data_IF_836818924533
#
_entry.id   IF_836818924533
#
_cell.length_a   1.000
_cell.length_b   1.000
_cell.length_c   1.000
_cell.angle_alpha   90.00
_cell.angle_beta   90.00
_cell.angle_gamma   90.00
#
_symmetry.space_group_name_H-M   'P 1'
#
loop_
_entity.id
_entity.type
_entity.pdbx_description
1 polymer ?
#
# COMPACT_ATOMS: atom_id res chain seq x y z
N UNK A 1 -61.96 -69.26 -12.04
CA UNK A 1 -63.40 -68.56 -11.44
C UNK A 1 -63.17 -67.13 -11.46
N UNK A 2 -64.35 -66.70 -10.58
CA UNK A 2 -64.35 -65.02 -10.82
C UNK A 2 -63.27 -64.13 -10.61
N UNK A 3 -63.41 -63.06 -11.43
CA UNK A 3 -62.86 -61.40 -11.08
C UNK A 3 -63.66 -60.62 -10.74
N UNK A 4 -62.92 -59.54 -10.26
CA UNK A 4 -63.57 -58.41 -9.58
C UNK A 4 -64.18 -58.13 -8.07
N UNK A 5 -64.50 -57.34 -7.18
CA UNK A 5 -64.41 -55.35 -7.76
C UNK A 5 -63.57 -54.63 -6.48
N UNK A 6 -63.01 -53.61 -7.51
CA UNK A 6 -63.80 -51.94 -7.45
C UNK A 6 -64.38 -51.57 -6.12
N UNK A 7 -64.65 -50.32 -5.25
CA UNK A 7 -64.04 -48.96 -5.98
C UNK A 7 -64.35 -48.10 -4.88
N UNK A 8 -63.11 -46.81 -4.64
CA UNK A 8 -63.07 -45.38 -4.56
C UNK A 8 -63.94 -44.73 -4.20
N UNK A 9 -63.61 -44.07 -3.56
CA UNK A 9 -63.91 -42.23 -3.09
C UNK A 9 -64.42 -42.11 -1.94
N UNK A 10 -64.22 -41.12 -0.90
CA UNK A 10 -64.76 -39.97 -0.49
C UNK A 10 -63.39 -39.55 0.45
N UNK A 11 -62.94 -37.90 0.34
CA UNK A 11 -63.48 -36.85 -0.09
C UNK A 11 -63.82 -35.99 1.41
N UNK A 12 -62.65 -35.13 1.75
CA UNK A 12 -63.28 -34.38 3.01
C UNK A 12 -62.13 -33.28 3.15
N UNK A 13 -62.20 -32.15 2.44
CA UNK A 13 -61.84 -30.85 2.60
C UNK A 13 -62.65 -30.08 3.94
N UNK A 14 -62.03 -29.78 4.79
CA UNK A 14 -62.60 -27.81 5.30
C UNK A 14 -61.48 -27.30 6.15
N UNK A 15 -61.46 -25.55 5.62
CA UNK A 15 -60.58 -24.84 5.96
C UNK A 15 -59.46 -24.46 7.31
N UNK A 16 -58.68 -24.02 7.04
CA UNK A 16 -57.94 -22.94 8.08
C UNK A 16 -59.15 -22.37 9.84
N UNK A 17 -57.92 -23.16 10.68
CA UNK A 17 -59.16 -21.79 11.75
C UNK A 17 -57.10 -21.30 12.40
N UNK A 18 -57.35 -19.92 12.56
CA UNK A 18 -56.01 -19.25 12.89
C UNK A 18 -55.97 -18.30 14.63
N UNK A 19 -54.70 -18.24 15.25
CA UNK A 19 -54.16 -17.41 16.75
C UNK A 19 -55.16 -18.17 17.90
N UNK A 20 -54.11 -17.31 18.89
CA UNK A 20 -54.37 -16.86 20.51
C UNK A 20 -53.90 -18.06 21.17
N UNK A 21 -52.91 -17.91 21.25
CA UNK A 21 -52.39 -17.45 23.22
C UNK A 21 -53.32 -17.63 23.87
N UNK A 22 -52.72 -18.69 24.86
CA UNK A 22 -52.99 -18.72 26.70
C UNK A 22 -51.75 -19.48 27.11
N UNK A 23 -51.70 -18.28 28.23
CA UNK A 23 -50.88 -19.65 29.69
C UNK A 23 -51.79 -20.10 30.33
N UNK A 24 -51.86 -20.94 31.00
CA UNK A 24 -50.91 -21.10 32.22
C UNK A 24 -50.72 -22.85 32.71
N UNK A 25 -49.98 -23.10 33.82
CA UNK A 25 -50.13 -24.34 34.54
C UNK A 25 -50.90 -25.17 34.43
N UNK A 26 -51.11 -26.69 34.89
CA UNK A 26 -49.44 -27.17 35.93
C UNK A 26 -49.18 -28.42 35.60
N UNK A 27 -47.76 -29.28 36.16
CA UNK A 27 -47.15 -30.32 35.92
C UNK A 27 -47.88 -31.60 36.03
N UNK A 28 -47.11 -32.82 35.68
CA UNK A 28 -47.21 -34.09 35.82
C UNK A 28 -45.83 -35.15 35.30
N UNK A 29 -45.56 -35.78 35.90
CA UNK A 29 -44.37 -36.70 36.57
C UNK A 29 -42.74 -36.12 35.42
N UNK A 30 -41.63 -35.70 36.71
CA UNK A 30 -40.61 -35.73 35.59
C UNK A 30 -40.07 -36.86 35.76
N UNK A 31 -40.44 -37.79 35.31
CA UNK A 31 -39.72 -38.79 34.75
C UNK A 31 -38.43 -38.70 33.71
N UNK A 32 -37.09 -38.39 34.17
CA UNK A 32 -35.67 -38.78 33.54
C UNK A 32 -35.97 -38.82 32.32
N UNK A 33 -36.28 -38.57 31.41
CA UNK A 33 -35.59 -38.86 30.07
C UNK A 33 -33.93 -38.90 30.02
N UNK A 34 -33.58 -39.82 29.54
CA UNK A 34 -31.91 -39.86 29.04
C UNK A 34 -32.13 -38.87 27.91
N UNK A 35 -32.00 -37.92 27.45
CA UNK A 35 -31.75 -36.92 26.78
C UNK A 35 -30.41 -36.69 26.24
N UNK A 36 -30.27 -38.66 25.65
CA UNK A 36 -28.50 -38.38 24.67
C UNK A 36 -28.70 -36.77 23.95
N UNK A 37 -28.47 -36.39 24.80
CA UNK A 37 -28.16 -34.79 23.94
C UNK A 37 -27.53 -34.98 22.41
N UNK A 38 -28.21 -34.68 21.48
CA UNK A 38 -27.81 -34.80 19.91
C UNK A 38 -27.06 -33.50 19.46
N UNK A 39 -25.87 -33.20 20.28
CA UNK A 39 -24.69 -32.37 19.84
C UNK A 39 -24.20 -31.95 18.72
N UNK A 40 -25.18 -31.71 17.65
CA UNK A 40 -24.88 -31.71 16.19
C UNK A 40 -23.99 -30.69 16.13
N UNK A 41 -22.79 -30.76 15.47
CA UNK A 41 -21.86 -29.32 14.89
C UNK A 41 -21.32 -29.81 13.44
N UNK A 42 -21.59 -30.80 12.92
CA UNK A 42 -21.79 -31.07 10.93
C UNK A 42 -23.08 -31.68 10.75
N UNK A 43 -23.40 -31.97 9.81
CA UNK A 43 -24.11 -32.91 9.11
C UNK A 43 -23.46 -34.19 8.34
N UNK A 44 -22.29 -33.60 8.25
CA UNK A 44 -21.14 -34.45 7.53
C UNK A 44 -19.81 -35.89 8.49
N UNK A 45 -20.66 -36.06 10.22
CA UNK A 45 -19.97 -37.06 10.39
C UNK A 45 -21.04 -37.69 10.56
N UNK A 46 -20.50 -38.75 10.25
CA UNK A 46 -21.48 -40.12 9.78
C UNK A 46 -21.12 -41.32 11.33
N UNK A 47 -20.08 -40.83 11.84
CA UNK A 47 -20.13 -41.75 13.11
C UNK A 47 -18.74 -41.56 13.98
N UNK A 48 -18.98 -41.05 15.66
CA UNK A 48 -17.93 -40.49 15.96
C UNK A 48 -17.91 -41.51 17.59
N UNK A 49 -16.92 -41.78 18.46
CA UNK A 49 -16.59 -42.37 19.54
C UNK A 49 -15.53 -41.57 20.46
N UNK A 50 -15.81 -41.11 21.88
CA UNK A 50 -15.53 -40.92 22.97
C UNK A 50 -15.43 -41.01 23.99
N UNK A 51 -15.53 -42.90 24.21
CA UNK A 51 -15.96 -43.85 25.19
C UNK A 51 -16.23 -43.45 26.52
N UNK A 52 -16.93 -42.53 26.30
CA UNK A 52 -17.65 -41.82 27.45
C UNK A 52 -19.50 -42.34 28.04
N UNK A 53 -20.00 -42.82 26.56
CA UNK A 53 -20.87 -43.59 26.62
C UNK A 53 -20.67 -45.08 27.07
N UNK A 54 -22.12 -45.80 27.28
CA UNK A 54 -22.53 -46.52 27.67
C UNK A 54 -21.95 -47.96 27.17
N UNK A 55 -22.20 -48.11 25.86
CA UNK A 55 -21.18 -49.70 25.16
C UNK A 55 -20.45 -49.01 23.66
N UNK A 56 -19.47 -48.61 24.47
CA UNK A 56 -18.08 -47.91 23.23
C UNK A 56 -17.82 -49.17 21.93
N UNK A 57 -16.97 -48.63 21.02
CA UNK A 57 -17.06 -49.68 19.74
C UNK A 57 -17.84 -50.88 19.79
N UNK A 58 -19.37 -50.25 19.84
CA UNK A 58 -20.66 -51.20 19.63
C UNK A 58 -21.11 -51.21 18.17
N UNK A 59 -20.43 -49.97 17.43
CA UNK A 59 -20.89 -50.37 15.84
C UNK A 59 -20.21 -50.39 14.87
N UNK A 60 -18.83 -51.14 15.82
CA UNK A 60 -17.46 -51.66 14.91
C UNK A 60 -17.15 -53.23 14.93
N UNK A 61 -16.91 -53.79 13.95
CA UNK A 61 -16.14 -55.17 14.38
C UNK A 61 -14.85 -55.21 15.46
N UNK A 62 -15.35 -55.41 16.62
CA UNK A 62 -14.02 -55.75 17.17
C UNK A 62 -12.70 -56.77 17.00
N UNK A 63 -11.64 -57.04 17.13
CA UNK A 63 -10.84 -58.08 16.87
C UNK A 63 -9.60 -57.99 18.39
N UNK A 64 -10.62 -58.62 19.45
CA UNK A 64 -9.56 -58.32 20.69
C UNK A 64 -9.55 -60.16 20.70
N UNK A 65 -8.36 -60.54 21.08
CA UNK A 65 -7.63 -61.78 21.51
C UNK A 65 -7.90 -62.43 22.42
N UNK A 66 -7.51 -60.94 23.29
CA UNK A 66 -7.65 -61.52 24.73
C UNK A 66 -8.81 -60.36 25.92
N UNK A 67 -8.92 -60.83 26.96
CA UNK A 67 -9.58 -59.54 28.31
C UNK A 67 -8.53 -58.17 28.08
N UNK A 68 -7.64 -58.64 28.42
CA UNK A 68 -6.69 -57.11 27.99
C UNK A 68 -6.55 -56.05 26.87
N UNK A 69 -7.28 -56.72 26.17
CA UNK A 69 -6.82 -56.43 24.84
C UNK A 69 -7.13 -54.98 24.36
N UNK A 70 -8.48 -54.60 24.58
CA UNK A 70 -9.01 -53.45 25.30
C UNK A 70 -9.93 -53.12 26.31
N UNK A 71 -9.69 -52.20 27.02
CA UNK A 71 -10.38 -51.74 28.19
C UNK A 71 -10.62 -50.58 28.03
N UNK A 72 -11.92 -49.85 28.64
CA UNK A 72 -12.40 -48.00 28.80
C UNK A 72 -11.57 -48.25 30.59
N UNK A 73 -10.79 -46.88 29.69
CA UNK A 73 -10.53 -46.60 31.36
C UNK A 73 -10.19 -44.81 31.46
N UNK A 74 -10.07 -44.33 32.84
CA UNK A 74 -9.54 -42.90 32.77
C UNK A 74 -8.47 -42.56 31.68
N UNK A 75 -8.32 -41.29 31.24
CA UNK A 75 -7.08 -40.42 30.35
C UNK A 75 -6.45 -40.43 31.39
N UNK A 76 -4.78 -40.19 30.83
CA UNK A 76 -3.82 -40.34 31.92
C UNK A 76 -3.57 -38.78 32.36
N UNK A 77 -4.35 -38.25 31.31
CA UNK A 77 -3.87 -36.44 31.04
C UNK A 77 -4.82 -36.10 32.52
N UNK A 78 -6.28 -36.55 31.97
CA UNK A 78 -7.38 -36.20 32.58
C UNK A 78 -8.73 -36.95 32.80
N UNK A 79 -8.11 -37.10 34.39
CA UNK A 79 -9.65 -38.22 34.74
C UNK A 79 -10.92 -38.48 34.49
N UNK A 80 -11.07 -36.77 34.28
CA UNK A 80 -12.55 -36.66 34.14
C UNK A 80 -13.28 -37.30 32.71
N UNK A 81 -12.51 -37.58 32.19
CA UNK A 81 -12.81 -37.98 30.89
C UNK A 81 -12.16 -39.68 30.66
N UNK A 82 -13.16 -40.45 29.63
CA UNK A 82 -12.87 -42.19 29.31
C UNK A 82 -11.96 -42.03 28.15
N UNK A 83 -11.59 -42.87 28.05
CA UNK A 83 -10.64 -43.20 26.92
C UNK A 83 -10.48 -44.68 26.35
N UNK A 84 -10.57 -45.50 25.43
CA UNK A 84 -10.24 -46.46 24.61
C UNK A 84 -8.57 -46.98 25.04
N UNK A 85 -7.91 -47.46 25.97
CA UNK A 85 -6.95 -48.20 25.87
C UNK A 85 -6.99 -49.59 25.26
N UNK A 86 -5.97 -49.87 24.58
CA UNK A 86 -6.01 -50.86 23.47
C UNK A 86 -4.44 -51.39 24.34
N UNK A 87 -4.46 -53.01 23.98
CA UNK A 87 -3.07 -53.29 25.07
C UNK A 87 -2.72 -55.13 23.75
N UNK A 88 -1.56 -54.95 23.77
CA UNK A 88 -1.00 -56.10 23.18
C UNK A 88 0.53 -56.72 23.64
N UNK A 89 -0.09 -58.24 24.33
CA UNK A 89 1.02 -58.75 24.77
C UNK A 89 2.28 -59.45 23.98
N UNK A 90 3.39 -60.39 23.53
CA UNK A 90 4.05 -61.39 22.99
C UNK A 90 3.65 -62.28 23.67
N UNK A 91 3.00 -62.92 22.99
CA UNK A 91 2.93 -64.43 23.26
C UNK A 91 0.72 -64.48 22.85
N UNK A 92 0.20 -62.94 23.09
CA UNK A 92 -1.15 -63.21 22.78
C UNK A 92 -1.49 -64.34 21.30
N UNK A 93 -2.82 -64.47 21.40
CA UNK A 93 -3.21 -65.92 20.40
C UNK A 93 -4.01 -64.68 18.92
N UNK A 94 -3.55 -65.50 18.41
CA UNK A 94 -4.01 -65.22 17.11
C UNK A 94 -5.08 -64.50 16.83
N UNK A 95 -5.56 -63.55 16.32
CA UNK A 95 -7.06 -63.21 16.33
C UNK A 95 -6.97 -62.57 14.95
N UNK A 96 -8.35 -62.54 13.97
CA UNK A 96 -8.45 -62.51 12.99
C UNK A 96 -6.73 -62.05 11.74
N UNK A 97 -6.72 -63.61 11.51
CA UNK A 97 -5.15 -64.11 10.64
C UNK A 97 -3.93 -62.94 11.50
N UNK A 98 -3.53 -62.49 12.71
CA UNK A 98 -2.28 -62.17 13.41
C UNK A 98 -2.55 -61.36 14.41
N UNK A 99 -1.21 -60.84 15.13
CA UNK A 99 -1.52 -60.71 16.42
C UNK A 99 -2.00 -59.08 16.25
N UNK A 100 -3.32 -58.57 16.83
CA UNK A 100 -3.79 -57.56 16.89
C UNK A 100 -4.17 -57.33 18.21
N UNK A 101 -4.88 -55.84 18.42
CA UNK A 101 -6.07 -55.45 19.25
C UNK A 101 -6.06 -53.88 18.42
N UNK A 102 -7.39 -54.44 17.30
CA UNK A 102 -7.95 -53.16 16.37
C UNK A 102 -9.70 -53.68 16.45
N UNK A 103 -10.39 -52.17 16.23
CA UNK A 103 -11.60 -52.34 15.52
C UNK A 103 -11.66 -51.95 13.76
N UNK A 104 -12.35 -52.75 13.39
CA UNK A 104 -12.92 -52.91 11.94
C UNK A 104 -14.19 -51.80 11.85
N UNK A 105 -14.08 -50.26 11.32
CA UNK A 105 -15.04 -50.11 10.89
C UNK A 105 -16.21 -50.51 9.67
N UNK A 106 -17.13 -50.23 9.53
CA UNK A 106 -18.33 -50.64 8.63
C UNK A 106 -17.66 -50.08 7.36
N UNK A 107 -18.08 -51.14 6.08
CA UNK A 107 -18.00 -50.66 4.67
C UNK A 107 -17.99 -49.17 4.52
N UNK A 108 -17.89 -48.49 3.64
CA UNK A 108 -18.01 -47.52 3.00
C UNK A 108 -18.39 -47.53 1.17
N UNK A 109 -19.54 -46.57 1.64
CA UNK A 109 -19.79 -46.51 -0.28
C UNK A 109 -19.05 -45.61 -0.76
N UNK A 110 -18.30 -44.55 -0.28
CA UNK A 110 -17.68 -43.33 -1.39
C UNK A 110 -16.12 -43.62 -1.04
N UNK A 111 -15.63 -42.76 -2.46
CA UNK A 111 -14.06 -42.67 -2.56
C UNK A 111 -13.75 -41.45 -1.76
N UNK A 112 -14.55 -40.82 -1.27
CA UNK A 112 -13.72 -39.39 -0.82
C UNK A 112 -14.40 -39.35 0.89
N UNK A 113 -13.48 -39.56 2.03
CA UNK A 113 -13.43 -39.77 3.37
C UNK A 113 -12.50 -39.03 4.08
N UNK A 114 -13.43 -38.74 4.91
CA UNK A 114 -12.69 -38.31 6.54
C UNK A 114 -12.52 -38.83 7.70
N UNK A 115 -11.02 -39.77 8.11
CA UNK A 115 -10.64 -39.79 9.33
C UNK A 115 -10.38 -39.37 9.99
N UNK A 116 -10.55 -38.92 11.59
CA UNK A 116 -9.65 -38.48 12.84
C UNK A 116 -9.43 -39.71 14.16
N UNK A 117 -8.47 -39.42 14.71
CA UNK A 117 -8.66 -39.98 16.06
C UNK A 117 -7.48 -39.10 17.26
N UNK A 118 -8.12 -38.88 18.45
CA UNK A 118 -6.51 -38.45 19.33
C UNK A 118 -5.99 -40.03 19.48
N UNK A 119 -4.28 -40.41 19.79
CA UNK A 119 -3.64 -41.39 20.19
C UNK A 119 -2.87 -40.60 21.36
N UNK A 120 -2.62 -41.55 22.60
CA UNK A 120 -1.80 -41.33 23.55
C UNK A 120 -0.87 -42.21 23.32
N UNK A 121 0.39 -41.71 23.66
CA UNK A 121 1.62 -42.79 23.61
C UNK A 121 2.23 -42.65 24.62
N UNK A 122 2.20 -43.43 25.74
CA UNK A 122 2.73 -43.88 26.94
C UNK A 122 4.50 -44.02 26.98
N UNK A 123 5.22 -43.25 27.52
CA UNK A 123 6.64 -43.93 27.74
C UNK A 123 7.58 -45.12 28.24
N UNK A 124 5.99 -45.59 29.39
CA UNK A 124 6.59 -46.56 30.22
C UNK A 124 5.57 -48.27 30.18
N UNK A 125 4.73 -48.52 28.80
CA UNK A 125 4.17 -49.03 28.20
C UNK A 125 3.76 -49.35 27.12
N UNK A 126 4.65 -48.33 26.65
CA UNK A 126 5.39 -48.04 24.67
C UNK A 126 6.42 -48.22 24.41
N UNK A 127 7.34 -48.81 25.03
CA UNK A 127 9.14 -48.83 25.08
C UNK A 127 9.20 -48.37 23.19
N UNK A 128 10.27 -48.19 22.69
CA UNK A 128 10.37 -47.96 21.11
C UNK A 128 10.94 -49.25 20.95
N UNK A 129 11.13 -49.66 19.38
CA UNK A 129 11.26 -51.18 18.78
C UNK A 129 11.30 -51.18 17.17
N UNK A 130 12.57 -51.77 17.41
CA UNK A 130 13.61 -51.56 15.42
C UNK A 130 12.41 -52.28 14.92
N UNK A 131 11.49 -52.93 15.10
CA UNK A 131 10.08 -52.94 14.24
C UNK A 131 8.94 -52.11 13.89
N UNK A 132 7.99 -52.32 13.29
CA UNK A 132 6.85 -51.40 13.10
C UNK A 132 5.77 -51.96 13.68
N UNK A 133 5.21 -51.02 14.18
CA UNK A 133 3.33 -51.04 14.97
C UNK A 133 2.60 -50.50 13.88
N UNK A 134 1.17 -51.08 13.34
CA UNK A 134 0.29 -50.39 12.43
C UNK A 134 -0.69 -50.08 13.67
N UNK A 135 -0.97 -48.51 13.26
CA UNK A 135 -1.61 -47.87 14.52
C UNK A 135 -2.82 -47.63 13.73
N UNK A 136 -3.09 -47.29 12.30
CA UNK A 136 -4.62 -47.28 11.65
C UNK A 136 -3.71 -48.27 9.93
N UNK A 137 -5.06 -48.48 9.21
CA UNK A 137 -4.69 -49.53 8.56
C UNK A 137 -6.31 -48.84 7.15
N UNK A 138 -5.95 -48.84 6.46
CA UNK A 138 -7.29 -49.01 4.95
C UNK A 138 -7.06 -50.60 4.26
N UNK A 139 -7.66 -51.17 4.43
CA UNK A 139 -7.54 -52.86 4.13
C UNK A 139 -8.76 -53.06 3.46
N UNK A 140 -8.09 -54.02 2.34
CA UNK A 140 -9.21 -54.40 1.31
C UNK A 140 -8.88 -55.61 1.07
N UNK A 141 -10.46 -56.15 1.51
CA UNK A 141 -10.98 -57.66 1.35
C UNK A 141 -10.06 -58.06 -0.11
N UNK A 142 -8.93 -59.98 -0.23
CA UNK A 142 -8.30 -59.71 -0.86
C UNK A 142 -6.90 -58.91 -1.27
N UNK A 143 -7.02 -58.16 -0.95
CA UNK A 143 -5.60 -56.93 -1.02
C UNK A 143 -4.35 -57.94 -0.31
N UNK A 144 -4.43 -58.76 0.64
CA UNK A 144 -3.72 -59.27 1.69
C UNK A 144 -2.93 -58.23 2.33
N UNK A 145 -2.23 -57.21 1.90
CA UNK A 145 -1.49 -56.04 2.77
C UNK A 145 -2.64 -55.17 2.76
N UNK A 146 -2.54 -54.39 3.36
CA UNK A 146 -2.93 -52.53 3.57
C UNK A 146 -2.45 -52.04 2.69
N UNK A 147 -3.66 -51.07 1.83
CA UNK A 147 -2.60 -50.52 0.67
C UNK A 147 -2.18 -48.99 1.15
N UNK A 148 -2.74 -48.56 2.70
CA UNK A 148 -2.16 -47.66 3.24
C UNK A 148 -2.52 -47.48 4.86
N UNK A 149 -1.38 -47.09 5.70
CA UNK A 149 -1.32 -47.31 6.99
C UNK A 149 -0.31 -46.31 7.57
N UNK A 150 -0.97 -45.66 8.79
CA UNK A 150 -0.15 -44.87 9.65
C UNK A 150 0.64 -46.40 10.44
N UNK A 151 1.89 -46.06 10.96
CA UNK A 151 3.00 -46.73 11.48
C UNK A 151 3.64 -45.96 12.66
N UNK A 152 4.23 -46.58 13.70
CA UNK A 152 5.41 -46.35 14.39
C UNK A 152 6.42 -47.34 14.03
N UNK A 153 7.84 -46.76 14.16
CA UNK A 153 8.64 -47.52 14.03
C UNK A 153 9.69 -46.93 14.18
N UNK A 154 11.08 -47.49 14.96
CA UNK A 154 12.85 -46.69 15.07
C UNK A 154 11.92 -45.43 15.92
N UNK A 155 10.89 -45.12 16.68
CA UNK A 155 10.47 -44.09 17.62
C UNK A 155 9.83 -43.06 16.55
N UNK A 156 9.46 -43.22 15.28
CA UNK A 156 8.94 -42.21 14.78
C UNK A 156 7.69 -42.71 13.87
N UNK A 157 7.07 -41.32 13.15
CA UNK A 157 5.70 -41.47 12.68
C UNK A 157 6.10 -41.90 11.61
N UNK A 158 5.21 -42.63 10.67
CA UNK A 158 5.56 -43.03 9.34
C UNK A 158 4.00 -43.63 8.67
N UNK A 159 3.62 -42.85 7.68
CA UNK A 159 2.74 -43.26 6.58
C UNK A 159 3.05 -44.01 5.48
N UNK A 160 2.68 -45.02 5.46
CA UNK A 160 2.73 -46.12 4.45
C UNK A 160 1.71 -45.87 3.19
N UNK A 161 1.84 -45.60 1.36
CA UNK A 161 0.46 -45.71 0.87
C UNK A 161 1.18 -45.66 -0.94
N UNK A 162 0.12 -46.68 -1.44
CA UNK A 162 0.20 -46.60 -2.57
C UNK A 162 -0.63 -47.85 -3.22
N UNK A 163 -0.71 -47.83 -5.02
CA UNK A 163 -1.92 -48.53 -5.06
C UNK A 163 -1.39 -50.10 -5.58
N UNK A 164 0.01 -50.47 -5.05
CA UNK A 164 0.23 -51.96 -5.01
C UNK A 164 0.95 -52.17 -3.59
N UNK A 165 1.04 -53.25 -3.48
CA UNK A 165 2.08 -53.99 -2.56
C UNK A 165 3.31 -53.12 -2.39
N UNK A 166 4.00 -53.31 -3.65
CA UNK A 166 5.48 -53.05 -4.07
C UNK A 166 5.47 -51.86 -4.78
N UNK A 167 4.85 -50.86 -4.66
CA UNK A 167 4.70 -49.12 -4.99
C UNK A 167 4.64 -48.35 -3.78
N UNK A 168 4.11 -49.21 -2.73
CA UNK A 168 3.93 -48.05 -1.59
C UNK A 168 5.05 -47.53 -1.09
N UNK A 169 5.31 -46.31 -1.10
CA UNK A 169 6.62 -45.45 -0.12
C UNK A 169 5.69 -45.18 0.99
N UNK A 170 7.15 -44.97 1.76
CA UNK A 170 7.40 -44.46 3.27
C UNK A 170 7.68 -42.90 3.13
N UNK A 171 6.77 -42.21 4.06
CA UNK A 171 6.77 -41.25 4.74
C UNK A 171 6.48 -40.92 6.06
N UNK A 172 8.07 -40.52 6.24
CA UNK A 172 8.06 -40.45 7.50
C UNK A 172 7.90 -38.68 7.86
N UNK A 173 7.50 -38.14 9.17
CA UNK A 173 7.12 -37.14 9.00
C UNK A 173 7.37 -36.44 10.70
N UNK A 174 7.72 -37.54 11.25
CA UNK A 174 8.09 -36.95 12.87
C UNK A 174 8.87 -37.93 13.62
N UNK A 175 9.08 -37.60 15.41
CA UNK A 175 9.53 -38.29 16.34
C UNK A 175 8.03 -38.54 17.00
N UNK A 176 7.89 -39.35 17.31
CA UNK A 176 6.71 -40.07 18.40
C UNK A 176 6.87 -39.20 19.88
N UNK A 177 6.57 -38.25 19.96
CA UNK A 177 6.58 -37.64 21.68
C UNK A 177 5.62 -38.37 22.63
N UNK A 178 6.28 -38.88 23.69
CA UNK A 178 5.99 -39.61 24.98
C UNK A 178 5.26 -38.76 26.15
N UNK A 179 4.25 -39.72 26.01
CA UNK A 179 3.21 -38.97 27.43
C UNK A 179 2.14 -38.16 27.36
N UNK A 180 2.50 -37.61 25.80
CA UNK A 180 1.19 -36.64 25.48
C UNK A 180 0.53 -37.30 24.81
N UNK A 181 -1.05 -36.70 24.49
CA UNK A 181 -1.56 -37.00 23.16
C UNK A 181 -1.88 -36.17 21.76
N UNK A 182 -1.71 -36.95 20.80
CA UNK A 182 -1.25 -36.30 19.61
C UNK A 182 -3.01 -36.75 18.58
N UNK A 183 -2.83 -35.81 17.84
CA UNK A 183 -4.12 -35.64 16.88
C UNK A 183 -4.32 -36.12 15.48
N UNK A 184 -4.64 -37.02 14.97
CA UNK A 184 -4.59 -37.46 13.42
C UNK A 184 -5.81 -36.69 12.86
N UNK A 185 -5.61 -36.27 11.86
CA UNK A 185 -6.74 -36.27 10.41
C UNK A 185 -6.32 -36.69 9.53
N UNK A 186 -6.93 -37.33 8.61
CA UNK A 186 -6.64 -38.56 7.58
C UNK A 186 -7.95 -37.41 6.16
N UNK A 187 -7.78 -37.13 5.38
CA UNK A 187 -8.35 -37.12 3.91
C UNK A 187 -7.98 -37.83 2.84
N UNK A 188 -9.06 -38.28 2.10
CA UNK A 188 -9.04 -39.28 1.25
C UNK A 188 -9.76 -39.41 0.13
N UNK A 189 -9.14 -38.88 -1.00
CA UNK A 189 -9.92 -39.36 -1.93
C UNK A 189 -9.57 -40.58 -2.57
N UNK A 190 -10.27 -42.07 -2.40
CA UNK A 190 -9.54 -43.45 -2.50
C UNK A 190 -9.42 -43.80 -4.40
N UNK A 191 -8.62 -43.80 -4.29
CA UNK A 191 -8.57 -44.17 -5.72
C UNK A 191 -6.87 -45.07 -6.02
N UNK A 192 -7.30 -46.11 -7.00
CA UNK A 192 -5.84 -46.86 -7.78
C UNK A 192 -5.05 -46.08 -8.80
N UNK A 193 -5.81 -45.01 -9.10
CA UNK A 193 -5.28 -44.25 -10.72
C UNK A 193 -4.41 -43.24 -10.07
N UNK A 194 -4.45 -42.16 -11.00
CA UNK A 194 -3.96 -40.69 -10.62
C UNK A 194 -4.92 -40.05 -10.03
N UNK A 195 -6.21 -39.93 -9.89
CA UNK A 195 -7.00 -39.31 -9.24
C UNK A 195 -7.35 -39.61 -7.69
N UNK A 196 -6.33 -40.55 -7.51
CA UNK A 196 -6.38 -40.68 -5.75
C UNK A 196 -5.62 -38.99 -5.22
N UNK A 197 -6.37 -39.04 -3.57
CA UNK A 197 -5.82 -38.13 -2.47
C UNK A 197 -5.29 -38.57 -1.52
N UNK A 198 -4.58 -38.34 -0.94
CA UNK A 198 -4.28 -38.51 0.38
C UNK A 198 -3.56 -37.30 1.22
N UNK A 199 -4.22 -37.08 1.88
CA UNK A 199 -3.57 -35.75 2.89
C UNK A 199 -3.42 -35.81 4.32
N UNK A 200 -2.74 -35.53 5.01
CA UNK A 200 -2.77 -36.00 6.81
C UNK A 200 -2.40 -34.53 7.49
N UNK A 201 -3.00 -34.50 8.24
CA UNK A 201 -2.67 -33.96 9.44
C UNK A 201 -2.29 -34.08 10.62
N UNK A 202 -1.47 -33.88 11.78
CA UNK A 202 -0.89 -34.59 13.30
C UNK A 202 -0.68 -32.57 13.64
N UNK A 203 -1.77 -33.45 15.18
CA UNK A 203 -1.63 -32.03 15.71
C UNK A 203 -1.96 -30.57 14.95
N UNK A 204 -3.08 -30.55 13.92
CA UNK A 204 -3.38 -29.35 13.38
C UNK A 204 -2.72 -29.08 11.95
N UNK A 205 -1.31 -29.36 11.87
CA UNK A 205 -0.47 -29.12 10.97
C UNK A 205 -0.20 -30.15 9.78
N UNK A 206 -0.93 -29.35 8.63
CA UNK A 206 -0.49 -30.46 7.65
C UNK A 206 0.90 -31.20 6.71
N UNK A 207 0.90 -32.36 7.31
CA UNK A 207 2.52 -33.14 7.36
C UNK A 207 2.42 -34.41 6.34
N UNK A 208 1.27 -34.15 5.66
CA UNK A 208 1.33 -34.56 4.31
C UNK A 208 0.38 -34.66 3.02
N UNK A 209 0.86 -34.42 2.39
CA UNK A 209 -0.11 -34.37 1.04
C UNK A 209 0.11 -35.39 -0.53
N UNK A 210 -0.74 -35.72 -0.95
CA UNK A 210 0.09 -37.48 -2.09
C UNK A 210 -1.26 -37.24 -2.78
N UNK A 211 -0.83 -37.32 -4.61
CA UNK A 211 -1.63 -37.39 -5.63
C UNK A 211 -1.41 -38.94 -6.52
N UNK A 212 -2.36 -39.40 -6.74
CA UNK A 212 -2.18 -40.68 -7.14
C UNK A 212 -2.24 -41.72 -6.03
N UNK A 213 -2.64 -43.11 -6.97
CA UNK A 213 -3.24 -44.40 -6.26
C UNK A 213 -2.76 -44.96 -4.83
N UNK A 214 -4.01 -44.77 -3.82
CA UNK A 214 -3.55 -45.01 -2.51
C UNK A 214 -4.51 -46.41 -1.77
N UNK A 215 -5.22 -46.97 -2.62
CA UNK A 215 -5.77 -47.95 -2.94
C UNK A 215 -5.94 -49.01 -4.01
N UNK A 216 -5.63 -50.52 -3.60
CA UNK A 216 -6.00 -51.30 -4.61
C UNK A 216 -6.81 -51.41 -5.41
N UNK A 217 -6.90 -51.65 -6.82
CA UNK A 217 -7.91 -52.03 -7.53
C UNK A 217 -8.67 -53.18 -7.23
N UNK A 218 -9.39 -52.99 -6.51
CA UNK A 218 -10.54 -53.87 -5.25
C UNK A 218 -11.55 -52.86 -4.77
N UNK A 219 -12.48 -53.33 -3.98
CA UNK A 219 -13.63 -53.14 -3.49
C UNK A 219 -13.01 -51.44 -2.24
N UNK A 220 -13.59 -50.62 -1.65
CA UNK A 220 -13.19 -49.46 -1.16
C UNK A 220 -12.39 -49.72 0.53
N UNK A 221 -11.46 -49.58 0.48
CA UNK A 221 -10.44 -49.87 1.33
C UNK A 221 -11.77 -49.89 2.95
N UNK A 222 -11.73 -50.40 3.97
CA UNK A 222 -12.16 -50.55 5.48
C UNK A 222 -11.05 -49.88 6.03
N UNK A 223 -11.94 -49.00 6.60
CA UNK A 223 -10.71 -48.42 8.38
C UNK A 223 -10.82 -49.42 9.78
N UNK A 224 -8.86 -49.34 9.93
CA UNK A 224 -9.25 -49.76 11.16
C UNK A 224 -8.38 -49.05 12.08
N UNK A 225 -8.07 -48.67 13.62
CA UNK A 225 -7.49 -48.56 14.13
C UNK A 225 -7.21 -49.47 15.51
N UNK A 226 -5.94 -49.31 16.13
CA UNK A 226 -5.60 -50.09 17.60
C UNK A 226 -3.88 -50.28 17.42
N UNK A 227 -3.92 -51.51 17.37
CA UNK A 227 -2.30 -52.26 17.09
C UNK A 227 -2.33 -53.10 16.68
N UNK A 228 -1.67 -53.46 15.50
CA UNK A 228 -1.00 -54.32 15.07
C UNK A 228 0.37 -54.86 14.59
N UNK A 229 0.79 -55.74 15.49
CA UNK A 229 2.41 -56.28 15.34
C UNK A 229 2.28 -57.53 14.82
N UNK A 230 2.37 -57.45 13.42
CA UNK A 230 2.67 -58.51 13.10
C UNK A 230 3.99 -59.75 13.14
N UNK A 231 5.03 -59.55 13.73
CA UNK A 231 6.34 -59.89 13.97
C UNK A 231 6.00 -60.72 14.97
N UNK A 232 4.73 -60.51 15.51
CA UNK A 232 4.46 -60.95 17.14
C UNK A 232 4.44 -62.75 16.75
N UNK A 233 3.15 -62.67 15.70
CA UNK A 233 2.79 -64.36 14.70
C UNK A 233 3.95 -64.78 14.78
N UNK A 234 5.25 -64.89 14.57
CA UNK A 234 6.47 -65.47 14.02
C UNK A 234 7.65 -65.19 14.69
N UNK A 235 7.68 -64.13 15.97
CA UNK A 235 9.35 -63.89 16.31
C UNK A 235 9.07 -62.60 17.50
N UNK A 236 9.93 -62.54 18.15
CA UNK A 236 10.08 -61.66 19.23
C UNK A 236 10.43 -60.26 18.23
N UNK A 237 10.44 -59.10 19.25
CA UNK A 237 11.18 -58.06 18.47
C UNK A 237 11.47 -57.65 19.95
N UNK A 238 12.18 -56.46 20.08
CA UNK A 238 12.78 -55.54 21.15
C UNK A 238 11.79 -55.88 22.29
N UNK A 239 10.67 -55.15 22.42
CA UNK A 239 9.89 -55.36 23.17
C UNK A 239 8.67 -56.36 23.36
N UNK A 240 7.97 -56.22 24.53
CA UNK A 240 6.90 -57.85 24.75
C UNK A 240 5.37 -56.78 25.24
N UNK A 241 5.19 -55.85 25.72
CA UNK A 241 4.09 -54.74 25.57
C UNK A 241 4.07 -53.85 24.40
N UNK A 242 2.94 -53.35 24.29
CA UNK A 242 2.06 -52.45 23.39
C UNK A 242 0.98 -51.99 23.89
N UNK A 243 0.73 -50.84 24.92
CA UNK A 243 -0.16 -50.16 25.16
C UNK A 243 -0.45 -48.59 24.60
N UNK A 244 -1.68 -48.58 24.06
CA UNK A 244 -1.86 -47.16 23.56
C UNK A 244 -3.33 -46.56 23.52
N UNK A 245 -3.43 -45.40 24.00
CA UNK A 245 -5.30 -45.33 24.23
C UNK A 245 -5.18 -44.19 23.35
N UNK A 246 -6.77 -44.15 22.82
CA UNK A 246 -7.61 -43.52 21.94
C UNK A 246 -8.56 -42.67 22.39
N UNK A 247 -8.72 -41.58 21.88
CA UNK A 247 -10.21 -40.79 21.86
C UNK A 247 -10.49 -40.27 20.68
N UNK A 248 -11.83 -39.60 20.50
CA UNK A 248 -12.49 -38.52 19.33
C UNK A 248 -12.00 -39.39 18.40
N UNK A 249 -12.26 -40.34 18.15
CA UNK A 249 -12.48 -41.10 16.90
C UNK A 249 -13.46 -40.48 16.23
N UNK A 250 -13.14 -40.45 15.09
CA UNK A 250 -14.23 -39.88 13.62
C UNK A 250 -14.32 -40.27 12.01
N UNK A 251 -15.41 -40.62 11.59
CA UNK A 251 -15.39 -40.86 10.35
C UNK A 251 -16.71 -39.73 10.00
N UNK A 252 -15.74 -38.90 8.58
CA UNK A 252 -16.48 -38.06 8.03
C UNK A 252 -16.81 -38.10 6.51
N UNK A 253 -17.86 -37.91 5.77
CA UNK A 253 -18.06 -38.08 4.76
C UNK A 253 -17.78 -36.66 3.63
N UNK A 254 -17.81 -37.10 2.37
CA UNK A 254 -17.18 -35.55 1.20
C UNK A 254 -17.50 -34.47 1.92
N UNK A 255 -18.49 -34.14 2.96
CA UNK A 255 -18.67 -32.77 2.84
C UNK A 255 -18.37 -32.73 4.62
N UNK A 256 -17.55 -33.22 5.23
CA UNK A 256 -16.10 -33.16 6.14
C UNK A 256 -15.31 -31.90 5.55
N UNK A 257 -15.00 -31.53 6.86
CA UNK A 257 -13.39 -30.73 6.71
C UNK A 257 -12.88 -30.77 8.16
N UNK A 258 -11.50 -30.32 7.79
CA UNK A 258 -10.29 -30.62 9.34
C UNK A 258 -11.06 -29.78 10.40
N UNK A 259 -12.35 -28.58 10.09
CA UNK A 259 -12.47 -28.61 11.67
C UNK A 259 -13.70 -29.41 12.03
N UNK A 260 -14.54 -30.49 11.31
CA UNK A 260 -15.19 -30.57 12.07
C UNK A 260 -14.73 -32.36 12.42
N UNK A 261 -13.44 -32.42 11.77
CA UNK A 261 -12.89 -33.59 11.73
C UNK A 261 -12.08 -33.69 13.50
N UNK A 262 -11.49 -31.96 13.40
CA UNK A 262 -10.55 -31.86 14.79
C UNK A 262 -11.08 -32.23 16.20
N UNK A 263 -10.33 -33.05 16.85
CA UNK A 263 -10.72 -32.41 18.50
C UNK A 263 -11.03 -30.69 18.89
N UNK A 264 -12.37 -30.94 19.40
CA UNK A 264 -12.84 -29.82 20.18
C UNK A 264 -11.55 -28.33 20.65
N UNK A 265 -10.84 -28.96 21.30
CA UNK A 265 -10.09 -28.75 21.97
C UNK A 265 -8.81 -27.63 20.96
N UNK A 266 -8.47 -28.61 19.72
CA UNK A 266 -7.51 -28.06 18.97
C UNK A 266 -8.37 -26.87 18.33
N UNK A 267 -9.66 -27.54 17.36
CA UNK A 267 -10.38 -26.65 16.26
C UNK A 267 -10.65 -24.56 17.38
N UNK A 268 -10.84 -24.90 19.02
CA UNK A 268 -10.63 -23.87 19.00
C UNK A 268 -9.55 -22.87 19.85
N UNK A 269 -8.42 -23.52 20.03
CA UNK A 269 -7.10 -23.28 20.17
C UNK A 269 -6.43 -22.66 18.99
N UNK A 270 -6.66 -22.71 17.85
CA UNK A 270 -6.84 -22.91 16.20
C UNK A 270 -7.19 -21.90 16.19
N UNK A 271 -8.08 -21.34 16.52
CA UNK A 271 -9.69 -20.38 15.80
C UNK A 271 -9.09 -19.08 16.81
N UNK A 272 -8.54 -19.53 17.97
CA UNK A 272 -7.94 -18.48 18.61
C UNK A 272 -6.80 -18.02 18.29
N UNK A 273 -5.70 -18.78 17.92
CA UNK A 273 -4.60 -18.35 17.74
C UNK A 273 -4.85 -17.60 16.03
N UNK A 274 -5.54 -18.34 15.42
CA UNK A 274 -5.93 -17.43 13.62
C UNK A 274 -6.57 -16.19 13.70
N UNK A 275 -6.93 -16.06 14.79
CA UNK A 275 -7.76 -14.82 15.45
C UNK A 275 -7.06 -13.64 15.92
N UNK A 276 -5.78 -14.23 16.54
CA UNK A 276 -5.04 -13.26 17.04
C UNK A 276 -4.13 -13.23 15.95
N UNK A 277 -3.78 -13.65 14.72
CA UNK A 277 -3.09 -13.33 14.32
C UNK A 277 -3.79 -12.18 12.70
N UNK A 278 -4.52 -12.67 12.38
CA UNK A 278 -5.69 -11.31 12.34
C UNK A 278 -5.62 -10.00 12.99
N UNK A 279 -5.63 -9.95 14.34
CA UNK A 279 -5.61 -8.73 14.82
C UNK A 279 -4.11 -8.09 15.32
N UNK A 280 -3.12 -8.98 15.07
CA UNK A 280 -1.68 -8.83 14.77
C UNK A 280 -1.42 -8.43 13.23
N UNK A 281 -2.10 -8.49 12.00
CA UNK A 281 -1.62 -8.32 10.91
C UNK A 281 -2.24 -6.62 10.79
N UNK A 282 -3.78 -6.91 10.74
CA UNK A 282 -4.62 -5.16 11.22
C UNK A 282 -3.83 -4.38 12.03
N UNK A 283 -3.40 -4.57 13.76
CA UNK A 283 -3.12 -3.77 14.19
C UNK A 283 -1.28 -2.93 13.29
N UNK A 284 -0.70 -3.93 12.79
CA UNK A 284 0.24 -3.55 11.56
C UNK A 284 0.32 -2.92 10.88
N UNK A 285 -1.03 -2.95 9.85
CA UNK A 285 -1.85 -2.47 8.74
C UNK A 285 -2.08 -1.00 9.04
N UNK A 286 -2.83 -0.72 10.35
CA UNK A 286 -3.15 0.76 10.77
C UNK A 286 -1.83 1.11 11.29
N UNK A 287 -1.37 0.69 11.68
CA UNK A 287 0.54 1.90 12.44
C UNK A 287 0.88 1.77 10.95
N UNK A 288 0.70 1.09 9.86
CA UNK A 288 1.50 1.78 8.42
C UNK A 288 0.68 2.62 8.20
N UNK A 289 -0.56 2.66 8.01
CA UNK A 289 -1.37 3.55 7.45
C UNK A 289 -1.63 4.74 8.42
N UNK A 290 -1.15 4.95 9.67
CA UNK A 290 -0.77 6.65 10.08
C UNK A 290 0.55 6.69 10.18
N UNK A 291 1.42 5.74 9.55
CA UNK A 291 2.81 6.19 9.58
C UNK A 291 2.93 7.04 8.04
N UNK A 292 2.36 6.73 6.92
CA UNK A 292 1.95 6.77 5.66
C UNK A 292 1.18 8.39 5.97
N UNK A 293 0.28 8.56 6.54
CA UNK A 293 -0.40 9.95 6.63
C UNK A 293 0.32 11.02 7.29
N UNK A 294 1.15 9.99 8.38
CA UNK A 294 1.46 11.71 8.57
C UNK A 294 2.97 12.19 7.89
N UNK A 295 3.44 11.25 6.78
CA UNK A 295 4.51 11.42 6.24
C UNK A 295 3.72 12.42 5.05
N UNK A 296 2.72 12.15 4.59
CA UNK A 296 2.25 13.19 3.70
C UNK A 296 1.41 14.20 4.19
N UNK A 297 1.23 14.39 5.46
CA UNK A 297 1.39 15.92 5.68
C UNK A 297 2.18 16.17 6.31
N UNK A 298 3.53 15.70 6.94
CA UNK A 298 4.84 16.40 6.94
C UNK A 298 5.88 16.95 5.70
N UNK A 299 4.49 16.03 4.33
CA UNK A 299 5.57 16.69 3.19
C UNK A 299 4.85 18.07 2.85
N UNK A 300 3.50 17.69 3.21
CA UNK A 300 2.26 19.21 2.57
C UNK A 300 3.03 20.31 3.60
N UNK A 301 3.32 20.20 4.51
CA UNK A 301 3.64 21.13 5.44
C UNK A 301 5.47 21.35 5.34
N UNK A 302 5.96 20.69 4.64
CA UNK A 302 7.61 21.24 3.36
C UNK A 302 6.36 22.60 2.97
N UNK A 303 5.48 21.88 1.39
CA UNK A 303 5.65 21.94 0.42
C UNK A 303 5.04 23.67 0.75
N UNK A 304 4.38 23.70 1.75
CA UNK A 304 3.55 25.38 2.31
C UNK A 304 5.02 26.37 2.68
N UNK A 305 5.59 25.66 3.45
CA UNK A 305 6.70 26.26 3.88
C UNK A 305 7.92 26.87 2.95
N UNK A 306 8.06 25.97 2.27
CA UNK A 306 9.01 25.95 0.75
C UNK A 306 8.19 27.28 -0.46
N UNK A 307 6.96 27.48 -0.36
CA UNK A 307 6.21 28.07 -0.68
C UNK A 307 6.17 29.66 -0.55
N UNK A 308 5.93 29.59 0.79
CA UNK A 308 5.99 30.87 1.77
C UNK A 308 7.47 31.62 2.08
N UNK A 309 8.48 30.71 1.48
CA UNK A 309 9.71 31.40 2.23
C UNK A 309 10.27 31.65 0.46
N UNK A 310 9.47 31.02 -0.74
CA UNK A 310 9.51 31.53 -1.90
C UNK A 310 8.80 32.82 -2.20
N UNK A 311 8.07 33.25 -1.39
CA UNK A 311 6.93 34.21 -1.92
C UNK A 311 7.84 35.35 -1.44
N UNK A 312 8.36 34.94 0.07
CA UNK A 312 8.94 36.07 0.89
C UNK A 312 10.27 36.73 -0.37
N UNK A 313 10.76 35.70 -0.60
CA UNK A 313 12.34 35.95 -1.16
C UNK A 313 12.05 36.55 -2.60
N UNK A 314 11.00 36.43 -3.49
CA UNK A 314 10.06 37.17 -4.79
C UNK A 314 9.94 38.42 -4.05
N UNK A 315 9.05 38.41 -3.36
CA UNK A 315 8.96 40.14 -2.54
C UNK A 315 9.88 41.05 -2.25
N UNK A 316 10.91 40.28 -1.88
CA UNK A 316 12.19 41.05 -1.02
C UNK A 316 13.15 41.41 -2.51
N UNK A 317 13.14 40.56 -3.25
CA UNK A 317 13.70 41.32 -4.47
C UNK A 317 12.90 41.63 -5.40
N UNK A 318 11.60 42.01 -5.04
CA UNK A 318 11.03 43.09 -6.17
C UNK A 318 11.01 44.28 -5.41
N UNK A 319 11.20 44.25 -3.84
CA UNK A 319 11.75 45.56 -2.77
C UNK A 319 12.91 46.50 -3.47
N UNK A 320 14.17 45.54 -3.23
CA UNK A 320 15.30 45.89 -3.58
C UNK A 320 15.43 46.69 -4.92
N UNK A 321 14.80 45.86 -6.26
CA UNK A 321 14.70 46.33 -7.52
C UNK A 321 13.95 47.51 -7.23
N UNK A 322 12.69 47.98 -6.91
CA UNK A 322 12.32 49.46 -7.16
C UNK A 322 12.80 50.16 -6.21
N UNK A 323 13.54 49.71 -5.10
CA UNK A 323 15.09 50.91 -4.40
C UNK A 323 15.49 50.87 -5.17
N UNK A 324 16.57 50.27 -5.90
CA UNK A 324 17.42 50.47 -7.10
C UNK A 324 17.05 51.27 -7.83
N UNK A 325 15.88 51.26 -8.87
CA UNK A 325 15.35 51.94 -9.84
C UNK A 325 14.87 53.30 -8.99
N UNK A 326 14.74 53.36 -7.70
CA UNK A 326 14.42 54.80 -7.15
C UNK A 326 15.92 55.47 -7.43
N UNK A 327 16.50 54.82 -6.60
CA UNK A 327 18.17 55.58 -6.42
C UNK A 327 18.64 55.95 -8.01
N UNK A 328 18.63 55.24 -8.88
CA UNK A 328 19.16 55.69 -10.46
C UNK A 328 18.13 56.19 -11.18
N UNK A 329 16.73 56.95 -10.60
CA UNK A 329 16.05 58.22 -11.33
C UNK A 329 16.41 59.23 -10.40
N UNK A 330 16.37 59.20 -9.02
CA UNK A 330 17.00 60.77 -7.88
C UNK A 330 18.42 60.49 -8.64
N UNK A 331 19.43 59.64 -8.85
CA UNK A 331 20.75 60.15 -9.31
C UNK A 331 20.86 60.46 -10.65
N UNK A 332 20.26 60.23 -11.67
CA UNK A 332 20.25 60.67 -12.76
C UNK A 332 19.66 62.36 -13.12
N UNK A 333 18.28 62.47 -11.94
CA UNK A 333 17.62 64.11 -11.87
C UNK A 333 18.45 64.69 -11.18
N UNK A 334 19.74 64.62 -10.84
CA UNK A 334 20.53 65.10 -9.93
C UNK A 334 21.89 65.83 -10.61
N UNK A 335 21.87 64.80 -11.19
CA UNK A 335 23.25 64.58 -12.19
C UNK A 335 22.58 65.77 -13.78
N UNK A 336 21.98 65.73 -14.27
CA UNK A 336 20.77 66.33 -15.07
C UNK A 336 21.00 68.03 -14.92
N UNK A 337 20.28 68.16 -13.54
CA UNK A 337 20.33 69.57 -12.72
C UNK A 337 21.77 70.29 -12.68
N UNK A 338 22.63 69.12 -11.92
CA UNK A 338 24.02 69.84 -12.02
C UNK A 338 24.67 70.29 -13.11
N UNK A 339 24.45 69.04 -14.09
CA UNK A 339 25.04 69.81 -15.73
C UNK A 339 24.29 70.69 -16.15
N UNK A 340 22.70 71.04 -15.76
CA UNK A 340 22.25 72.26 -16.22
C UNK A 340 22.56 73.45 -15.77
N UNK A 341 22.77 73.81 -14.63
CA UNK A 341 23.99 74.60 -13.55
C UNK A 341 25.41 74.69 -14.04
N UNK A 342 25.86 74.15 -14.31
CA UNK A 342 27.34 74.46 -14.60
C UNK A 342 27.01 74.90 -16.17
N UNK A 343 26.13 74.15 -17.26
CA UNK A 343 26.57 75.38 -18.19
C UNK A 343 25.46 76.79 -18.36
N UNK A 344 24.40 76.66 -17.65
CA UNK A 344 24.36 78.09 -17.38
C UNK A 344 25.02 78.64 -17.41
N UNK A 345 26.12 78.49 -15.73
CA UNK A 345 27.41 79.38 -15.20
C UNK A 345 28.22 79.67 -16.22
N UNK A 346 28.72 78.31 -17.11
CA UNK A 346 29.24 78.57 -18.17
C UNK A 346 29.11 79.63 -19.50
N UNK A 347 27.83 79.12 -19.84
CA UNK A 347 27.29 80.34 -20.50
C UNK A 347 27.59 81.63 -20.41
N UNK A 348 27.38 82.33 -18.93
CA UNK A 348 27.02 83.35 -18.51
C UNK A 348 28.82 84.19 -18.18
N UNK A 349 29.79 83.37 -17.98
CA UNK A 349 31.21 83.74 -17.83
C UNK A 349 31.44 83.72 -19.30
N UNK A 350 31.14 83.33 -20.10
CA UNK A 350 31.39 82.76 -21.50
C UNK A 350 31.08 84.50 -22.39
N UNK A 351 29.54 85.19 -21.61
CA UNK A 351 28.52 86.19 -22.47
C UNK A 351 29.84 87.35 -21.68
N UNK A 352 29.58 87.40 -20.62
CA UNK A 352 30.59 88.55 -19.64
C UNK A 352 31.77 88.71 -19.82
N UNK A 353 32.85 87.69 -20.35
CA UNK A 353 34.35 87.83 -21.40
C UNK A 353 34.00 88.44 -22.30
N UNK A 354 33.68 87.71 -23.58
CA UNK A 354 32.95 88.59 -24.91
C UNK A 354 32.16 89.96 -24.35
N UNK A 355 31.42 90.21 -23.69
CA UNK A 355 31.45 91.84 -23.28
C UNK A 355 31.97 92.58 -22.23
N UNK A 356 33.18 92.01 -21.97
CA UNK A 356 34.71 92.97 -21.51
C UNK A 356 35.35 93.29 -22.82
N UNK A 357 35.49 91.69 -23.66
CA UNK A 357 36.34 92.23 -24.65
C UNK A 357 35.92 93.38 -25.85
N UNK A 358 34.84 92.87 -26.04
CA UNK A 358 34.47 94.16 -26.53
C UNK A 358 33.95 95.60 -26.24
N UNK A 359 34.06 95.80 -25.24
CA UNK A 359 33.62 97.05 -24.28
C UNK A 359 35.63 97.26 -24.38
N UNK A 360 36.52 96.63 -24.32
CA UNK A 360 38.14 96.99 -24.22
C UNK A 360 38.51 97.33 -25.56
N UNK A 361 37.91 96.63 -26.33
CA UNK A 361 37.83 97.08 -28.09
C UNK A 361 37.36 98.26 -28.36
N UNK A 362 36.10 98.96 -27.76
CA UNK A 362 35.62 99.90 -28.42
C UNK A 362 36.33 101.38 -27.40
N UNK A 363 37.01 100.81 -26.61
CA UNK A 363 37.62 101.94 -26.01
C UNK A 363 38.95 101.88 -26.42
N UNK A 364 39.89 101.33 -26.31
CA UNK A 364 40.87 101.16 -27.55
C UNK A 364 40.76 101.78 -28.54
N UNK A 365 39.39 101.79 -29.56
CA UNK A 365 39.87 102.08 -30.85
C UNK A 365 38.48 103.47 -30.43
N UNK A 366 38.35 104.23 -29.82
CA UNK A 366 37.90 105.40 -28.99
C UNK A 366 38.79 106.36 -28.83
N UNK A 367 40.45 105.99 -27.73
CA UNK A 367 41.61 106.61 -27.70
C UNK A 367 42.51 106.49 -29.10
N UNK A 368 42.07 105.62 -30.23
CA UNK A 368 42.91 105.65 -31.11
C UNK A 368 42.51 106.53 -32.01
N UNK A 369 41.03 106.92 -32.31
CA UNK A 369 40.55 107.88 -33.11
C UNK A 369 40.91 109.41 -32.56
N UNK A 370 40.90 109.23 -30.93
CA UNK A 370 40.81 110.55 -30.11
C UNK A 370 42.39 111.31 -30.50
N UNK A 371 43.50 109.82 -30.37
CA UNK A 371 44.87 110.62 -30.79
C UNK A 371 44.92 110.75 -32.43
N UNK A 372 44.41 110.13 -33.18
CA UNK A 372 44.64 110.85 -34.93
C UNK A 372 43.88 111.86 -34.86
N UNK A 373 42.52 112.32 -34.47
CA UNK A 373 42.39 113.60 -34.25
C UNK A 373 42.98 114.71 -33.78
N UNK A 374 43.57 114.65 -32.64
CA UNK A 374 44.66 115.24 -32.09
C UNK A 374 45.67 115.64 -33.03
N UNK A 375 46.49 114.27 -33.47
CA UNK A 375 47.44 114.70 -34.69
C UNK A 375 47.26 115.50 -35.74
N UNK A 376 45.63 115.45 -36.02
CA UNK A 376 45.55 115.89 -37.19
C UNK A 376 45.48 117.48 -37.18
N UNK A 377 45.16 117.85 -35.67
CA UNK A 377 44.85 119.19 -35.48
C UNK A 377 46.08 119.61 -35.26
N UNK A 378 47.19 119.23 -34.49
CA UNK A 378 48.37 119.47 -34.03
C UNK A 378 49.14 119.97 -35.81
N UNK A 379 48.67 119.27 -36.38
CA UNK A 379 49.21 118.57 -38.05
C UNK A 379 48.37 120.02 -38.43
N UNK A 380 46.97 120.47 -38.60
CA UNK A 380 46.89 121.47 -39.23
C UNK A 380 47.17 123.23 -38.65
N UNK A 381 47.35 123.16 -36.79
CA UNK A 381 47.85 124.54 -36.25
C UNK A 381 49.15 124.05 -36.72
N UNK A 382 49.99 123.63 -37.00
CA UNK A 382 51.34 124.07 -37.72
C UNK A 382 51.48 123.91 -38.99
N UNK A 383 50.47 123.81 -39.86
CA UNK A 383 50.65 124.01 -41.49
C UNK A 383 49.66 125.80 -41.15
N UNK A 384 48.73 125.76 -40.40
CA UNK A 384 48.35 127.29 -40.26
C UNK A 384 49.80 128.34 -39.68
N UNK A 385 50.62 127.63 -39.17
CA UNK A 385 51.48 128.69 -38.78
C UNK A 385 52.43 129.05 -39.38
N UNK A 386 53.09 127.90 -40.30
CA UNK A 386 54.11 127.82 -41.57
C UNK A 386 53.06 128.85 -42.12
N UNK A 387 51.69 129.06 -42.78
CA UNK A 387 51.37 130.40 -43.71
C UNK A 387 51.12 131.28 -43.32
N UNK A 388 51.01 131.84 -41.94
CA UNK A 388 51.39 132.95 -41.26
C UNK A 388 52.53 133.72 -41.67
N UNK A 389 53.45 132.84 -41.56
CA UNK A 389 54.90 133.75 -41.35
C UNK A 389 55.63 134.45 -42.87
N UNK A 390 54.68 134.26 -43.96
CA UNK A 390 55.18 134.62 -45.33
C UNK A 390 54.96 135.26 -46.28
N UNK A 391 54.13 136.34 -45.82
CA UNK A 391 53.78 137.46 -46.80
C UNK A 391 54.06 139.12 -46.27
N UNK A 392 55.02 139.71 -47.69
CA UNK A 392 54.80 141.43 -47.61
C UNK A 392 53.87 142.19 -48.65
N UNK A 393 53.08 142.77 -48.03
CA UNK A 393 52.59 144.13 -48.40
C UNK A 393 52.39 144.96 -49.56
N UNK A 394 51.07 145.39 -50.19
CA UNK A 394 50.70 146.38 -50.69
C UNK A 394 50.47 146.07 -52.46
N UNK A 395 49.91 146.75 -53.27
CA UNK A 395 48.45 147.37 -53.50
C UNK A 395 47.20 147.65 -53.43
N UNK A 396 46.18 148.08 -53.78
CA UNK A 396 44.92 148.10 -54.78
C UNK A 396 44.74 149.67 -55.44
N UNK A 397 43.58 149.30 -56.49
CA UNK A 397 42.25 148.89 -56.06
C UNK A 397 41.79 148.67 -57.67
N UNK A 398 40.56 148.60 -58.45
CA UNK A 398 39.37 148.46 -58.33
C UNK A 398 38.37 147.57 -58.82
N UNK A 399 37.23 147.55 -58.92
CA UNK A 399 35.79 147.20 -59.12
C UNK A 399 35.70 146.94 -60.67
N UNK A 400 34.25 146.60 -61.36
CA UNK A 400 33.40 145.58 -60.59
C UNK A 400 32.65 144.26 -61.73
N UNK A 401 31.24 144.05 -61.30
CA UNK A 401 30.04 143.58 -62.01
C UNK A 401 30.02 142.14 -62.84
N UNK A 402 28.98 141.32 -62.45
CA UNK A 402 27.96 140.25 -62.86
C UNK A 402 29.07 138.92 -63.50
N UNK A 403 28.34 137.95 -64.14
CA UNK A 403 26.43 137.37 -64.06
C UNK A 403 26.35 136.17 -63.49
N UNK A 404 24.90 135.69 -63.39
CA UNK A 404 24.12 134.81 -64.00
C UNK A 404 24.86 133.52 -63.31
N UNK A 405 23.44 132.65 -62.72
CA UNK A 405 22.76 131.60 -63.23
C UNK A 405 23.28 130.46 -63.54
N UNK A 406 22.64 129.33 -63.73
CA UNK A 406 21.66 128.40 -62.57
C UNK A 406 21.80 126.81 -62.36
N UNK A 407 20.80 126.73 -61.48
CA UNK A 407 20.05 125.35 -61.37
C UNK A 407 20.51 124.02 -62.15
N UNK A 408 20.52 123.09 -61.41
CA UNK A 408 19.44 121.27 -61.77
C UNK A 408 19.91 120.52 -60.62
N UNK A 409 18.70 120.05 -60.48
CA UNK A 409 18.83 118.29 -60.21
C UNK A 409 18.53 117.24 -61.12
N UNK A 410 19.13 116.08 -60.90
CA UNK A 410 18.07 115.12 -60.50
C UNK A 410 18.99 114.11 -59.59
N UNK A 411 18.03 113.13 -59.04
CA UNK A 411 16.67 112.23 -58.83
C UNK A 411 16.80 111.13 -60.28
N UNK A 412 16.43 109.61 -59.40
CA UNK A 412 15.87 108.93 -60.15
C UNK A 412 16.56 107.93 -59.95
N UNK A 413 16.07 106.35 -60.35
CA UNK A 413 16.15 104.58 -60.56
C UNK A 413 17.44 104.17 -59.23
N UNK A 414 17.33 102.68 -59.14
CA UNK A 414 16.37 102.13 -59.48
C UNK A 414 16.49 100.47 -59.38
N UNK A 415 15.50 99.58 -58.37
CA UNK A 415 15.08 98.48 -58.74
C UNK A 415 16.29 96.91 -59.11
N UNK A 416 15.86 95.88 -58.88
CA UNK A 416 14.61 95.23 -58.90
C UNK A 416 14.97 93.43 -57.96
N UNK A 417 14.04 92.72 -57.88
CA UNK A 417 13.76 91.52 -57.26
C UNK A 417 13.08 90.48 -58.00
N UNK A 418 12.73 89.09 -57.67
CA UNK A 418 11.47 88.71 -56.82
C UNK A 418 12.26 88.32 -55.55
N UNK A 419 11.77 86.94 -55.14
CA UNK A 419 10.06 85.68 -55.50
C UNK A 419 9.49 85.70 -53.80
N UNK A 420 9.10 84.20 -54.21
CA UNK A 420 8.20 83.50 -53.30
C UNK A 420 8.22 82.08 -54.20
N UNK A 421 7.49 81.34 -53.09
CA UNK A 421 6.38 80.84 -52.57
C UNK A 421 6.29 80.24 -51.07
N UNK A 422 5.12 80.05 -50.62
CA UNK A 422 3.46 80.22 -50.45
C UNK A 422 3.09 79.23 -49.47
N UNK A 423 1.94 79.47 -49.61
CA UNK A 423 0.81 78.62 -48.38
C UNK A 423 0.80 77.49 -47.05
N UNK A 424 -0.07 77.31 -45.83
CA UNK A 424 -1.39 77.87 -45.64
C UNK A 424 -1.99 77.29 -44.64
N UNK A 425 -2.77 77.46 -43.79
CA UNK A 425 -3.99 76.82 -43.07
C UNK A 425 -3.36 75.63 -42.16
N UNK A 426 -4.00 74.98 -40.99
CA UNK A 426 -5.43 75.85 -40.76
C UNK A 426 -5.94 75.22 -39.17
N UNK A 427 -6.38 75.76 -38.63
CA UNK A 427 -7.27 75.03 -37.27
C UNK A 427 -7.39 73.63 -36.05
N UNK A 428 -7.58 73.36 -35.31
CA UNK A 428 -8.13 74.63 -34.38
C UNK A 428 -7.93 73.92 -32.89
N UNK A 429 -8.51 74.08 -32.03
CA UNK A 429 -9.60 73.56 -30.59
C UNK A 429 -9.64 72.02 -30.63
N UNK A 430 -9.07 71.92 -29.25
CA UNK A 430 -9.66 71.67 -28.08
C UNK A 430 -8.79 70.51 -27.66
N UNK A 431 -8.96 70.69 -26.00
CA UNK A 431 -10.10 70.12 -24.67
C UNK A 431 -8.83 68.31 -24.52
N UNK A 432 -9.06 68.81 -22.66
CA UNK A 432 -8.49 66.81 -22.81
C UNK A 432 -7.16 67.19 -21.42
N UNK A 433 -7.34 67.18 -20.13
CA UNK A 433 -8.17 66.65 -19.18
C UNK A 433 -7.46 64.96 -19.27
N UNK A 434 -6.44 64.61 -17.72
CA UNK A 434 -6.47 64.85 -16.37
C UNK A 434 -6.97 64.00 -15.49
N UNK A 435 -5.99 63.98 -14.11
CA UNK A 435 -5.99 62.58 -12.89
C UNK A 435 -4.76 61.80 -13.42
N UNK A 436 -3.97 61.36 -12.65
CA UNK A 436 -4.10 60.97 -10.93
C UNK A 436 -4.90 59.99 -11.12
#
# INVERSE_FOLDING_TARGET
MRRLTKATYLLGLFSLGLAAVSCDTVGYDEHPEETSALRSTSSSILMSEDFNGSNPLSQVHQQFGTGHAFNVVEDPRDRSNKVGRFELRYGDPITSNGIRSEVLFPPQEDKERWYSYSIYVPSDEFEEDSDNDIIAQWHQTGGGSPATTLRIHNGKWLVKSGETKDKREDYVFGDVEKDKWHEFVFHFVHSHGSDGILEVWHNGEKVMERKGGNMHDLDLPRWKVGIYKASWASRSTDTRLRTLYFDNLKVGDRNADLEAMAPRATAAARAEAEARAEQEAREEAERKAEEERRAAEEAKEREEQEAREREEAERKAAEEEARAAAEAEARATAEAEARAAAEAEARAAAEAEARAAAEAEARAAAEAEARAAAEAEAKAQAEAEARAAAQPVRPTPPPPSNPESPNTNPSTGGSETPTVPYNSHQREEQRGNGGR
#
